data_IF_170044046725
#
_entry.id   IF_170044046725
#
_cell.length_a   1.000
_cell.length_b   1.000
_cell.length_c   1.000
_cell.angle_alpha   90.00
_cell.angle_beta   90.00
_cell.angle_gamma   90.00
#
_symmetry.space_group_name_H-M   'P 1'
#
loop_
_entity.id
_entity.type
_entity.pdbx_description
1 polymer ?
#
# COMPACT_ATOMS: atom_id res chain seq x y z
N UNK A 1 20.47 21.92 -0.62
CA UNK A 1 19.40 20.89 0.49
C UNK A 1 18.59 20.23 -0.19
N UNK A 2 18.55 18.81 0.13
CA UNK A 2 17.14 17.98 -0.62
C UNK A 2 15.93 17.98 0.36
N UNK A 3 14.88 18.25 -0.50
CA UNK A 3 13.75 18.18 0.00
C UNK A 3 13.29 16.68 0.22
N UNK A 4 12.11 16.03 0.96
CA UNK A 4 11.24 14.98 1.07
C UNK A 4 10.39 14.49 -0.12
N UNK A 5 10.48 15.34 -0.82
CA UNK A 5 9.37 15.53 -1.83
C UNK A 5 10.58 15.14 -3.03
N UNK A 6 12.34 15.52 -2.91
CA UNK A 6 12.97 15.08 -4.10
C UNK A 6 13.69 13.58 -4.04
N UNK A 7 13.46 12.71 -2.75
CA UNK A 7 14.12 11.61 -2.39
C UNK A 7 12.66 10.77 -1.90
N UNK A 8 11.48 11.17 -2.30
CA UNK A 8 10.51 10.02 -1.81
C UNK A 8 10.59 8.90 -2.52
N UNK A 9 10.36 8.70 -3.54
CA UNK A 9 10.51 7.57 -4.67
C UNK A 9 11.58 6.41 -4.51
N UNK A 10 12.62 6.99 -4.18
CA UNK A 10 14.01 6.54 -3.46
C UNK A 10 13.51 5.74 -2.19
N UNK A 11 13.16 6.42 -1.45
CA UNK A 11 12.83 6.33 0.32
C UNK A 11 11.36 4.98 -0.13
N UNK A 12 10.59 5.62 -0.96
CA UNK A 12 9.34 4.51 -0.67
C UNK A 12 10.31 2.74 -1.58
N UNK A 13 10.70 2.63 -2.35
CA UNK A 13 11.09 1.92 -3.19
C UNK A 13 12.13 1.48 -2.58
N UNK A 14 13.15 1.94 -1.78
CA UNK A 14 14.12 1.27 -0.49
C UNK A 14 13.24 0.06 0.13
N UNK A 15 12.26 0.67 0.68
CA UNK A 15 11.42 0.40 2.12
C UNK A 15 10.32 -1.07 1.46
N UNK A 16 10.42 -0.51 0.16
CA UNK A 16 9.40 -1.69 0.17
C UNK A 16 10.22 -3.16 -0.62
N UNK A 17 11.44 -2.90 -1.13
CA UNK A 17 11.97 -3.96 -1.68
C UNK A 17 12.65 -4.91 -0.10
N UNK A 18 13.08 -4.41 1.17
CA UNK A 18 12.54 -4.93 2.24
C UNK A 18 11.52 -5.88 2.76
N UNK A 19 9.98 -5.35 2.37
CA UNK A 19 9.17 -6.15 2.85
C UNK A 19 8.85 -7.30 2.36
N UNK A 20 9.39 -8.04 3.09
CA UNK A 20 9.26 -9.50 2.48
C UNK A 20 7.63 -10.32 2.14
N UNK A 21 6.58 -10.16 2.58
CA UNK A 21 5.19 -10.18 2.46
C UNK A 21 5.17 -9.51 1.02
N UNK A 22 5.11 -8.98 0.80
CA UNK A 22 4.98 -8.11 -0.98
C UNK A 22 5.72 -8.86 -1.78
N UNK A 23 7.21 -9.59 -1.14
CA UNK A 23 8.00 -10.80 -2.26
C UNK A 23 7.06 -11.78 -2.44
N UNK A 24 6.76 -12.68 -0.98
CA UNK A 24 5.80 -13.32 -1.34
C UNK A 24 4.59 -13.42 -2.02
N UNK A 25 3.90 -11.95 -2.23
CA UNK A 25 3.05 -11.68 -3.05
C UNK A 25 3.23 -11.64 -4.40
N UNK A 26 4.09 -11.42 -4.78
CA UNK A 26 5.13 -10.97 -6.09
C UNK A 26 4.50 -9.38 -6.31
N UNK A 27 4.28 -9.04 -5.66
CA UNK A 27 3.91 -7.62 -5.62
C UNK A 27 4.76 -6.61 -6.21
N UNK A 28 3.94 -5.63 -6.63
CA UNK A 28 4.93 -4.26 -7.51
C UNK A 28 4.53 -3.27 -6.85
N UNK A 29 5.13 -1.58 -6.67
CA UNK A 29 4.55 -0.50 -7.38
C UNK A 29 4.01 0.06 -8.98
N UNK A 30 3.06 0.04 -8.83
CA UNK A 30 2.28 0.32 -10.03
C UNK A 30 2.17 1.59 -10.26
N UNK A 31 2.03 2.48 -9.25
CA UNK A 31 2.27 4.09 -9.53
C UNK A 31 2.53 4.93 -8.03
N UNK A 32 3.62 5.35 -8.21
CA UNK A 32 3.84 6.32 -7.26
C UNK A 32 3.71 7.75 -6.90
N UNK A 33 3.65 8.68 -6.50
CA UNK A 33 3.47 10.09 -6.42
C UNK A 33 3.53 10.16 -5.16
N UNK A 34 4.24 11.42 -4.88
CA UNK A 34 3.48 11.89 -3.47
C UNK A 34 2.49 11.90 -3.04
N UNK A 35 2.00 11.62 -1.73
CA UNK A 35 0.84 11.22 -1.61
C UNK A 35 0.05 10.14 -2.42
N UNK A 36 0.46 9.35 -3.36
CA UNK A 36 -0.57 8.43 -3.68
C UNK A 36 0.54 7.32 -3.86
N UNK A 37 0.24 6.22 -3.76
CA UNK A 37 0.40 5.11 -3.87
C UNK A 37 -0.39 3.66 -4.62
N UNK A 38 0.18 3.28 -5.68
CA UNK A 38 -0.92 1.92 -5.64
C UNK A 38 0.27 0.68 -6.08
N UNK A 39 -0.06 -0.02 -5.14
CA UNK A 39 0.41 -1.92 -5.61
C UNK A 39 -0.21 -2.73 -6.05
N UNK A 40 -0.21 -3.57 -7.17
CA UNK A 40 -0.41 -4.62 -7.73
C UNK A 40 0.10 -5.89 -7.33
N UNK A 41 -0.62 -6.96 -7.54
CA UNK A 41 -0.18 -8.69 -8.05
C UNK A 41 -1.15 -8.90 -8.64
N UNK A 42 -1.02 -9.94 -9.40
CA UNK A 42 -1.33 -11.13 -10.08
C UNK A 42 -2.22 -11.78 -9.10
N UNK A 43 -3.63 -11.98 -9.65
CA UNK A 43 -3.94 -13.18 -8.48
C UNK A 43 -3.77 -13.92 -8.91
N UNK A 44 -3.69 -15.04 -7.57
CA UNK A 44 -3.18 -16.74 -8.10
C UNK A 44 -4.31 -17.37 -7.06
N UNK A 45 -4.57 -18.40 -7.40
CA UNK A 45 -4.95 -19.26 -6.35
C UNK A 45 -4.35 -19.53 -4.78
N UNK A 46 -2.84 -19.24 -4.48
CA UNK A 46 -2.36 -18.96 -3.95
C UNK A 46 -2.97 -18.21 -2.63
N UNK A 47 -3.29 -16.78 -3.45
CA UNK A 47 -4.32 -15.70 -2.64
C UNK A 47 -5.56 -15.73 -2.64
N UNK A 48 -6.28 -16.96 -2.92
CA UNK A 48 -7.54 -17.26 -2.45
C UNK A 48 -8.34 -17.27 -1.64
N UNK A 49 -9.25 -17.78 -0.86
CA UNK A 49 -10.27 -17.93 -0.15
C UNK A 49 -10.84 -19.34 -0.68
N UNK A 50 -11.69 -19.86 0.56
CA UNK A 50 -11.96 -21.40 -0.07
C UNK A 50 -13.09 -21.30 -1.28
N UNK A 51 -13.52 -20.31 -1.21
CA UNK A 51 -14.82 -19.64 -2.85
C UNK A 51 -14.37 -19.58 -3.71
N UNK A 52 -13.31 -19.41 -4.12
CA UNK A 52 -12.40 -18.97 -5.40
C UNK A 52 -12.39 -17.35 -5.26
N UNK A 53 -12.57 -16.67 -4.41
CA UNK A 53 -12.68 -15.51 -4.38
C UNK A 53 -10.97 -14.91 -3.54
N UNK A 54 -10.80 -13.70 -4.04
CA UNK A 54 -9.44 -13.04 -3.67
C UNK A 54 -9.88 -13.00 -2.30
N UNK A 55 -8.59 -13.80 -0.99
CA UNK A 55 -9.01 -13.34 0.23
C UNK A 55 -8.64 -12.00 0.86
N UNK A 56 -9.92 -11.69 1.93
CA UNK A 56 -9.78 -10.17 2.20
C UNK A 56 -8.64 -9.85 2.49
N UNK A 57 -7.52 -11.00 3.34
CA UNK A 57 -6.10 -10.45 4.16
C UNK A 57 -5.26 -10.31 3.20
N UNK A 58 -5.18 -10.44 1.52
CA UNK A 58 -4.06 -10.24 0.66
C UNK A 58 -4.67 -8.98 0.22
N UNK A 59 -6.15 -8.58 0.04
CA UNK A 59 -6.80 -7.47 -0.40
C UNK A 59 -5.89 -6.11 0.74
N UNK A 60 -5.85 -6.42 1.85
CA UNK A 60 -5.69 -5.44 3.41
C UNK A 60 -4.02 -5.03 3.01
N UNK A 61 -3.16 -6.17 3.14
CA UNK A 61 -2.06 -6.25 2.89
C UNK A 61 -1.71 -5.23 1.75
N UNK A 62 -2.06 -5.29 0.45
CA UNK A 62 -1.94 -4.47 -0.51
C UNK A 62 -2.17 -3.02 -0.03
N UNK A 63 -3.51 -2.72 0.66
CA UNK A 63 -4.23 -1.70 0.24
C UNK A 63 -3.40 -0.86 1.80
N UNK A 64 -2.98 -1.77 2.98
CA UNK A 64 -2.25 -1.11 4.35
C UNK A 64 -0.85 -0.71 3.70
N UNK A 65 0.01 -1.17 2.99
CA UNK A 65 1.13 -1.07 2.38
C UNK A 65 1.11 -0.11 1.50
N UNK A 66 -0.01 0.12 0.50
CA UNK A 66 0.21 1.04 -0.53
C UNK A 66 0.00 2.60 0.30
N UNK A 67 -0.97 2.39 1.71
CA UNK A 67 -1.75 3.62 2.06
C UNK A 67 -0.60 4.09 3.27
N UNK A 68 0.34 3.19 3.71
CA UNK A 68 1.81 3.52 4.83
C UNK A 68 2.73 4.51 3.70
N UNK A 69 2.94 3.45 2.57
CA UNK A 69 3.96 4.16 1.28
C UNK A 69 3.54 5.61 0.97
N UNK A 70 2.39 5.52 0.92
CA UNK A 70 1.61 7.23 0.42
C UNK A 70 2.02 8.09 1.74
N UNK A 71 1.56 8.11 2.75
CA UNK A 71 2.37 8.53 3.85
C UNK A 71 3.44 8.74 4.10
N UNK A 72 4.06 7.84 3.61
CA UNK A 72 5.66 7.83 3.60
C UNK A 72 6.35 8.74 2.44
N UNK A 73 5.83 9.03 1.17
CA UNK A 73 6.30 9.83 0.59
C UNK A 73 6.25 11.39 1.20
N UNK A 74 5.42 11.50 1.67
CA UNK A 74 5.50 13.09 2.53
C UNK A 74 6.21 13.33 3.39
N UNK A 75 7.00 12.19 3.77
CA UNK A 75 7.40 12.39 5.06
C UNK A 75 8.95 12.68 4.72
N UNK A 76 10.05 13.57 5.92
CA UNK A 76 11.47 13.20 5.21
C UNK A 76 12.13 11.92 5.39
N UNK A 77 13.69 11.91 4.68
CA UNK A 77 14.30 10.97 4.88
C UNK A 77 14.43 10.03 6.24
N UNK A 78 14.36 8.62 6.23
CA UNK A 78 14.47 8.46 7.88
C UNK A 78 13.01 7.97 8.34
N UNK A 79 12.18 8.50 8.09
CA UNK A 79 10.74 8.49 8.43
C UNK A 79 10.40 6.67 8.59
N UNK A 80 9.96 6.58 9.25
CA UNK A 80 9.29 4.92 8.92
C UNK A 80 7.73 5.08 9.49
N UNK A 81 6.64 4.77 9.33
CA UNK A 81 5.38 4.83 9.35
C UNK A 81 5.21 3.06 9.54
N UNK A 82 4.17 3.14 10.70
CA UNK A 82 3.11 2.08 10.96
C UNK A 82 2.02 2.29 11.30
N UNK A 83 1.17 1.22 10.89
CA UNK A 83 -0.45 1.14 11.11
C UNK A 83 -0.83 0.72 12.16
N UNK A 84 -1.58 2.43 12.58
CA UNK A 84 -2.16 2.34 14.24
C UNK A 84 -3.74 1.64 13.76
N UNK A 85 -4.59 2.04 12.91
CA UNK A 85 -6.00 1.96 12.94
C UNK A 85 -5.48 1.43 11.12
N UNK A 86 -6.41 0.33 10.81
CA UNK A 86 -6.94 0.36 9.44
C UNK A 86 -8.72 -0.31 9.56
N UNK A 87 -9.24 0.44 8.55
CA UNK A 87 -11.08 0.73 8.79
C UNK A 87 -11.13 0.13 7.34
N UNK A 88 -11.61 -0.89 6.69
CA UNK A 88 -11.82 -1.37 5.65
C UNK A 88 -13.43 -1.87 5.24
N UNK A 89 -14.03 -1.81 4.26
CA UNK A 89 -15.29 -1.93 3.67
C UNK A 89 -15.50 -2.57 2.66
N UNK A 90 -15.86 -4.07 2.75
CA UNK A 90 -15.83 -4.84 1.49
C UNK A 90 -17.16 -4.61 0.73
N UNK A 91 -17.42 -4.36 -0.53
CA UNK A 91 -18.76 -3.89 -1.30
C UNK A 91 -18.93 -4.87 -2.14
N UNK A 92 -18.04 -6.26 -2.55
CA UNK A 92 -18.62 -7.27 -3.47
C UNK A 92 -17.14 -7.77 -3.21
N UNK A 93 -17.47 -9.19 -3.65
CA UNK A 93 -15.82 -10.08 -3.63
C UNK A 93 -15.53 -9.96 -4.28
N UNK A 94 -13.83 -10.39 -4.67
CA UNK A 94 -12.91 -9.49 -5.51
C UNK A 94 -12.92 -10.65 -6.29
N UNK A 95 -12.73 -10.56 -7.80
CA UNK A 95 -12.39 -11.38 -8.55
C UNK A 95 -11.60 -11.05 -9.63
N UNK A 96 -11.01 -11.56 -10.65
CA UNK A 96 -10.16 -10.75 -12.17
C UNK A 96 -8.65 -11.05 -11.80
N UNK A 97 -7.88 -10.57 -12.52
CA UNK A 97 -6.63 -11.82 -13.26
C UNK A 97 -5.65 -10.76 -12.33
N UNK A 98 -5.76 -9.13 -11.78
CA UNK A 98 -4.83 -8.68 -10.99
C UNK A 98 -5.84 -7.88 -10.22
N UNK A 99 -5.04 -7.74 -8.89
CA UNK A 99 -5.65 -6.97 -7.77
C UNK A 99 -4.85 -6.04 -7.50
N UNK A 100 -5.37 -4.75 -7.11
CA UNK A 100 -4.78 -3.75 -6.87
C UNK A 100 -5.04 -2.95 -5.10
N UNK A 101 -4.20 -2.45 -4.28
CA UNK A 101 -4.44 -1.49 -3.26
C UNK A 101 -4.08 0.07 -4.03
N UNK A 102 -4.90 1.06 -3.15
CA UNK A 102 -4.42 2.36 -3.69
C UNK A 102 -4.63 2.76 -2.41
N UNK A 103 -3.23 3.89 -2.36
CA UNK A 103 -3.37 4.41 -1.17
C UNK A 103 -3.25 6.04 -1.26
N UNK A 104 -4.29 6.57 -0.84
CA UNK A 104 -3.70 8.43 -1.06
C UNK A 104 -4.19 9.25 0.14
N UNK A 105 -3.36 9.53 0.56
CA UNK A 105 -3.14 10.30 1.59
C UNK A 105 -4.57 12.03 1.50
N UNK A 106 -5.23 11.76 2.73
CA UNK A 106 -6.69 13.17 2.97
C UNK A 106 -5.92 13.94 3.60
N UNK A 107 -5.05 13.77 4.84
CA UNK A 107 -4.76 14.64 5.73
C UNK A 107 -3.32 13.95 6.62
N UNK A 108 -2.42 15.05 6.59
CA UNK A 108 -1.37 15.05 7.55
C UNK A 108 -1.60 15.61 9.09
N UNK A 109 -1.81 14.69 9.68
CA UNK A 109 -1.89 15.33 11.17
C UNK A 109 -0.45 14.90 11.78
N UNK A 110 -0.60 15.78 13.02
CA UNK A 110 0.73 16.16 14.19
C UNK A 110 1.15 14.55 14.34
N UNK A 111 0.37 14.11 15.25
CA UNK A 111 0.56 12.78 15.91
C UNK A 111 0.08 11.81 15.15
N UNK A 112 -0.72 11.82 14.11
CA UNK A 112 -1.35 10.63 13.25
C UNK A 112 -1.30 11.01 12.15
N UNK A 113 -1.31 9.98 10.88
CA UNK A 113 -1.60 10.53 9.83
C UNK A 113 -2.48 9.86 9.41
N UNK A 114 -3.23 10.41 8.23
CA UNK A 114 -4.72 9.23 7.60
C UNK A 114 -4.34 9.65 6.08
N UNK A 115 -4.77 8.07 5.88
CA UNK A 115 -4.73 7.64 4.46
C UNK A 115 -6.30 7.29 4.27
N UNK A 116 -6.76 7.57 2.81
CA UNK A 116 -7.90 6.81 2.59
C UNK A 116 -7.16 5.23 1.41
N UNK A 117 -7.92 4.10 1.65
CA UNK A 117 -7.23 3.32 1.20
C UNK A 117 -8.67 2.90 -0.33
N UNK A 118 -8.21 2.34 -1.36
CA UNK A 118 -9.40 2.12 -2.60
C UNK A 118 -8.36 0.71 -3.45
N UNK A 119 -9.51 -0.08 -3.33
CA UNK A 119 -8.96 -1.46 -4.03
C UNK A 119 -9.03 -0.92 -5.59
#
# INVERSE_FOLDING_TARGET
MVSAGSNYSRNVKASFRKQKIMKLFQARISRLERGLVEISAMNRPDLEQQDGYVHAGALVALADSAGGYATLSLLPSGSRVLSVEVKLNFLRPSVGSMIRGRGRVRKIGGRSRCASLRR
#
